data_IF_320182312018
#
_entry.id   IF_320182312018
#
_cell.length_a   1.000
_cell.length_b   1.000
_cell.length_c   1.000
_cell.angle_alpha   90.00
_cell.angle_beta   90.00
_cell.angle_gamma   90.00
#
_symmetry.space_group_name_H-M   'P 1'
#
loop_
_entity.id
_entity.type
_entity.pdbx_description
1 polymer ?
#
# COMPACT_ATOMS: atom_id res chain seq x y z
N UNK A 1 -1.29 0.51 -28.92
CA UNK A 1 -0.92 0.32 -27.77
C UNK A 1 -0.46 -0.76 -27.88
N UNK A 2 1.00 -1.28 -27.59
CA UNK A 2 1.46 -2.66 -27.47
C UNK A 2 0.85 -3.30 -26.39
N UNK A 3 0.77 -4.52 -26.81
CA UNK A 3 0.42 -5.38 -25.47
C UNK A 3 0.53 -5.45 -24.07
N UNK A 4 1.82 -5.44 -24.40
CA UNK A 4 2.86 -4.66 -22.86
C UNK A 4 2.84 -3.62 -22.22
N UNK A 5 1.99 -2.56 -23.33
CA UNK A 5 1.92 -0.97 -22.53
C UNK A 5 0.65 -1.44 -21.72
N UNK A 6 -0.40 -2.38 -21.85
CA UNK A 6 -1.43 -2.53 -21.10
C UNK A 6 -1.43 -3.00 -20.26
N UNK A 7 -0.51 -4.31 -20.26
CA UNK A 7 -0.23 -4.51 -18.87
C UNK A 7 0.16 -4.13 -17.64
N UNK A 8 1.55 -3.01 -18.23
CA UNK A 8 2.48 -2.30 -17.09
C UNK A 8 1.28 -1.50 -16.50
N UNK A 9 0.33 -0.68 -17.31
CA UNK A 9 -0.72 0.41 -17.26
C UNK A 9 -1.76 -0.47 -16.22
N UNK A 10 -2.03 -1.63 -16.38
CA UNK A 10 -3.29 -2.42 -15.82
C UNK A 10 -2.58 -2.38 -14.34
N UNK A 11 -1.22 -3.12 -14.29
CA UNK A 11 -0.73 -3.28 -12.87
C UNK A 11 -0.39 -2.16 -12.17
N UNK A 12 0.10 -0.97 -12.53
CA UNK A 12 -0.24 0.29 -11.94
C UNK A 12 -1.49 0.73 -11.63
N UNK A 13 -2.64 1.14 -12.38
CA UNK A 13 -3.60 1.23 -12.25
C UNK A 13 -4.25 0.33 -10.97
N UNK A 14 -3.83 -0.70 -10.88
CA UNK A 14 -4.59 -1.64 -10.05
C UNK A 14 -3.99 -1.59 -8.85
N UNK A 15 -2.61 -1.26 -8.46
CA UNK A 15 -1.42 -0.83 -7.47
C UNK A 15 -2.50 1.02 -6.72
N UNK A 16 -2.28 1.83 -7.50
CA UNK A 16 -2.79 2.89 -7.12
C UNK A 16 -4.44 2.61 -6.73
N UNK A 17 -5.46 1.85 -7.44
CA UNK A 17 -6.70 1.89 -7.05
C UNK A 17 -6.79 0.87 -5.66
N UNK A 18 -5.78 -0.07 -5.16
CA UNK A 18 -5.26 -0.75 -4.19
C UNK A 18 -4.67 0.52 -3.04
N UNK A 19 -4.01 1.27 -3.29
CA UNK A 19 -3.61 2.68 -2.42
C UNK A 19 -4.59 3.21 -2.22
N UNK A 20 -5.28 3.53 -2.84
CA UNK A 20 -6.91 4.13 -2.74
C UNK A 20 -7.67 3.66 -1.54
N UNK A 21 -7.56 2.56 -2.00
CA UNK A 21 -8.86 1.74 -0.81
C UNK A 21 -8.10 1.59 0.31
N UNK A 22 -7.17 1.51 0.52
CA UNK A 22 -6.33 1.56 2.19
C UNK A 22 -6.74 2.78 2.86
N UNK A 23 -6.42 4.31 2.12
CA UNK A 23 -6.90 5.65 2.04
C UNK A 23 -8.45 5.67 2.89
N UNK A 24 -9.37 5.39 1.92
CA UNK A 24 -11.05 4.85 1.96
C UNK A 24 -10.89 3.29 3.53
N UNK A 25 -10.23 2.73 3.81
CA UNK A 25 -10.15 1.84 4.68
C UNK A 25 -9.88 2.87 6.18
N UNK A 26 -8.93 3.34 5.97
CA UNK A 26 -8.24 4.10 7.60
C UNK A 26 -9.40 5.33 7.43
N UNK A 27 -10.24 5.89 6.33
CA UNK A 27 -10.77 7.37 7.10
C UNK A 27 -12.40 7.01 7.51
N UNK A 28 -12.62 5.22 6.83
CA UNK A 28 -14.20 5.16 7.28
C UNK A 28 -14.56 4.09 8.40
N UNK A 29 -13.12 3.53 8.68
CA UNK A 29 -13.06 1.85 9.59
C UNK A 29 -12.49 2.44 11.06
N UNK A 30 -11.47 3.16 11.03
CA UNK A 30 -10.32 3.53 12.02
C UNK A 30 -11.69 5.08 12.89
N UNK A 31 -11.94 4.41 14.06
CA UNK A 31 -12.48 5.18 15.32
C UNK A 31 -11.33 6.58 15.40
N UNK A 32 -11.68 7.87 15.42
CA UNK A 32 -11.21 8.96 15.68
C UNK A 32 -11.66 9.73 16.68
N UNK A 33 -12.45 9.19 17.45
CA UNK A 33 -12.55 9.35 18.86
C UNK A 33 -12.23 9.34 20.37
N UNK A 34 -11.32 8.14 20.13
CA UNK A 34 -10.24 7.90 20.97
C UNK A 34 -8.75 8.06 20.74
N UNK A 35 -8.32 8.48 21.82
CA UNK A 35 -7.12 9.47 21.49
C UNK A 35 -5.60 9.00 20.85
N UNK A 36 -6.04 7.52 21.60
CA UNK A 36 -4.65 6.10 21.07
C UNK A 36 -5.38 5.53 20.63
N UNK A 37 -4.87 4.82 19.25
CA UNK A 37 -5.02 4.07 18.42
C UNK A 37 -3.60 2.58 18.44
N UNK A 38 -3.82 1.68 18.72
CA UNK A 38 -2.53 0.47 18.23
C UNK A 38 -2.25 0.78 16.91
N UNK A 39 -1.00 0.87 16.75
CA UNK A 39 -0.20 0.98 15.18
C UNK A 39 0.66 -0.39 15.14
N UNK A 40 0.61 -1.02 16.38
CA UNK A 40 1.61 -1.93 15.80
C UNK A 40 1.87 -3.26 17.42
N UNK A 41 1.50 -4.39 16.88
CA UNK A 41 1.09 -5.32 17.82
C UNK A 41 2.16 -6.52 17.40
N UNK A 42 2.59 -6.75 18.36
CA UNK A 42 3.21 -8.12 18.59
C UNK A 42 2.68 -9.59 19.33
N UNK A 43 2.79 -10.01 18.48
CA UNK A 43 2.30 -11.93 19.42
C UNK A 43 2.54 -12.73 20.62
N UNK A 44 4.28 -11.55 20.81
CA UNK A 44 4.17 -11.97 22.18
C UNK A 44 4.57 -11.20 23.49
N UNK A 45 4.45 -9.47 22.78
CA UNK A 45 4.29 -8.38 24.11
C UNK A 45 3.40 -7.75 23.60
N UNK A 46 1.85 -8.28 23.08
CA UNK A 46 0.70 -7.17 22.96
C UNK A 46 1.29 -6.07 22.14
N UNK A 47 0.16 -4.77 22.46
CA UNK A 47 0.50 -3.61 21.56
C UNK A 47 1.68 -2.89 22.44
N UNK A 48 3.03 -3.00 21.24
CA UNK A 48 4.26 -2.05 21.38
C UNK A 48 4.53 -0.63 20.91
N UNK A 49 2.73 -0.59 19.54
CA UNK A 49 3.05 1.05 18.98
C UNK A 49 1.58 1.38 19.22
N UNK A 50 1.88 2.30 19.71
CA UNK A 50 0.63 3.76 19.84
C UNK A 50 1.09 4.82 19.49
N UNK A 51 -0.05 5.54 18.39
CA UNK A 51 -0.12 6.50 18.14
C UNK A 51 -1.70 7.62 17.61
N UNK A 52 -1.69 8.41 17.07
CA UNK A 52 -3.56 8.55 16.44
C UNK A 52 -3.64 7.87 15.32
N UNK A 53 -4.61 8.35 14.99
CA UNK A 53 -5.50 7.69 13.62
C UNK A 53 -4.87 8.18 12.27
N UNK A 54 -3.94 9.41 12.58
CA UNK A 54 -3.20 10.03 11.40
C UNK A 54 -2.12 9.64 11.47
N UNK A 55 -1.34 8.99 12.09
CA UNK A 55 0.12 8.03 12.16
C UNK A 55 -0.48 6.75 11.13
N UNK A 56 -1.38 6.00 10.96
CA UNK A 56 -2.07 5.04 10.30
C UNK A 56 -1.60 5.86 8.75
N UNK A 57 -1.69 7.11 8.19
CA UNK A 57 -1.71 7.62 7.32
C UNK A 57 -0.18 7.74 5.97
N UNK A 58 0.74 7.02 7.05
CA UNK A 58 1.27 6.92 6.43
C UNK A 58 1.81 5.86 5.88
N UNK A 59 1.32 4.96 5.94
CA UNK A 59 0.72 3.24 5.45
C UNK A 59 0.25 3.99 3.83
N UNK A 60 -1.04 4.10 3.67
CA UNK A 60 -1.34 4.44 2.00
C UNK A 60 0.21 5.75 1.42
N UNK A 61 0.82 6.95 2.53
CA UNK A 61 1.71 7.53 1.67
C UNK A 61 3.00 6.71 1.18
N UNK A 62 3.18 5.70 2.41
CA UNK A 62 4.55 4.76 1.61
C UNK A 62 4.54 4.07 0.18
N UNK A 63 2.81 3.50 0.31
CA UNK A 63 2.60 3.28 -0.59
C UNK A 63 2.24 3.80 -2.17
N UNK A 64 2.14 5.14 -1.72
CA UNK A 64 2.29 6.01 -3.37
C UNK A 64 3.86 6.26 -3.27
N UNK A 65 4.59 6.43 -2.51
CA UNK A 65 6.27 6.49 -2.78
C UNK A 65 6.81 5.16 -3.27
N UNK A 66 6.27 3.66 -3.39
CA UNK A 66 6.74 2.54 -4.07
C UNK A 66 6.22 3.16 -5.68
N UNK A 67 4.77 2.87 -5.60
CA UNK A 67 4.28 3.33 -6.69
C UNK A 67 5.09 4.07 -7.97
N UNK A 68 5.38 5.17 -7.28
CA UNK A 68 6.23 6.39 -7.91
C UNK A 68 7.41 5.55 -8.41
N UNK A 69 8.00 4.79 -7.33
CA UNK A 69 9.32 4.67 -7.64
C UNK A 69 9.48 3.35 -8.12
N UNK A 70 8.50 2.31 -8.53
CA UNK A 70 8.27 1.49 -9.75
C UNK A 70 7.85 1.37 -10.72
N UNK A 71 6.87 3.06 -10.65
CA UNK A 71 6.55 3.44 -11.95
C UNK A 71 7.67 4.33 -12.64
N UNK A 72 8.68 4.82 -12.26
CA UNK A 72 9.75 5.21 -12.69
C UNK A 72 10.79 4.42 -13.21
N UNK A 73 11.20 3.29 -12.56
CA UNK A 73 11.65 2.30 -12.81
C UNK A 73 11.52 1.95 -13.78
N UNK A 74 9.72 1.36 -13.79
CA UNK A 74 9.30 0.65 -15.05
C UNK A 74 9.73 1.36 -16.61
N UNK A 75 9.14 2.89 -16.20
CA UNK A 75 9.36 3.53 -17.49
C UNK A 75 10.42 4.20 -18.18
N UNK A 76 11.67 3.78 -16.84
CA UNK A 76 13.14 3.96 -17.64
C UNK A 76 13.74 2.42 -18.44
N UNK A 77 13.51 1.53 -17.65
CA UNK A 77 13.13 0.08 -18.31
C UNK A 77 12.80 -0.31 -19.53
N UNK A 78 11.15 0.49 -19.91
CA UNK A 78 10.86 0.01 -20.87
C UNK A 78 11.31 0.22 -22.35
N UNK A 79 12.39 1.27 -22.12
CA UNK A 79 13.45 0.88 -23.54
C UNK A 79 14.56 -0.65 -24.03
N UNK A 80 14.67 -0.66 -22.71
CA UNK A 80 16.25 -1.52 -22.38
C UNK A 80 15.78 -2.89 -22.23
N UNK A 81 14.85 -3.47 -21.40
CA UNK A 81 14.31 -4.63 -21.14
C UNK A 81 12.84 -4.64 -20.87
N UNK A 82 12.08 -5.42 -21.65
CA UNK A 82 10.57 -5.79 -21.32
C UNK A 82 10.53 -6.16 -20.20
N UNK A 83 10.81 -7.36 -19.74
CA UNK A 83 11.01 -8.49 -18.70
C UNK A 83 11.19 -7.57 -17.43
N UNK A 84 12.14 -6.80 -17.47
CA UNK A 84 12.40 -6.14 -15.84
C UNK A 84 11.40 -5.32 -15.61
N UNK A 85 10.76 -4.36 -16.84
CA UNK A 85 9.46 -3.52 -17.23
C UNK A 85 8.57 -4.08 -16.23
N UNK A 86 8.19 -5.40 -16.77
CA UNK A 86 6.85 -6.13 -15.92
C UNK A 86 6.86 -6.31 -14.75
N UNK A 87 8.59 -6.65 -14.18
CA UNK A 87 8.90 -6.90 -12.44
C UNK A 87 8.80 -5.84 -11.96
N UNK A 88 8.96 -4.74 -12.08
CA UNK A 88 8.90 -3.61 -11.43
C UNK A 88 7.66 -2.88 -11.31
N UNK A 89 7.05 -2.95 -12.44
CA UNK A 89 5.23 -2.62 -12.72
C UNK A 89 4.16 -3.64 -11.58
N UNK A 90 4.50 -5.17 -12.12
CA UNK A 90 3.47 -6.29 -10.39
C UNK A 90 4.28 -6.16 -9.37
N UNK A 91 6.09 -5.81 -8.99
CA UNK A 91 6.12 -5.42 -7.82
C UNK A 91 5.52 -4.28 -6.96
N UNK A 92 5.32 -3.55 -7.65
CA UNK A 92 4.30 -2.33 -7.04
C UNK A 92 2.81 -2.67 -6.47
N UNK A 93 2.37 -3.86 -7.80
CA UNK A 93 0.64 -4.45 -6.45
C UNK A 93 1.15 -5.35 -6.12
N UNK A 94 1.88 -6.20 -5.57
CA UNK A 94 2.51 -6.48 -4.98
C UNK A 94 2.66 -6.10 -3.21
N UNK A 95 3.22 -5.11 -3.23
CA UNK A 95 3.58 -4.33 -2.15
C UNK A 95 1.84 -3.74 -1.60
N UNK A 96 1.12 -3.38 -2.29
CA UNK A 96 0.19 -2.77 -2.44
C UNK A 96 -0.63 -3.75 -1.55
N UNK A 97 -0.88 -4.80 -1.99
CA UNK A 97 -1.17 -6.23 -1.77
C UNK A 97 -0.92 -6.45 -0.20
N UNK A 98 -0.01 -6.14 0.35
CA UNK A 98 0.92 -6.20 1.29
C UNK A 98 0.59 -5.35 2.29
N UNK A 99 0.43 -3.57 1.81
CA UNK A 99 -0.07 -2.78 2.91
C UNK A 99 -1.49 -2.83 3.20
N UNK A 100 -2.19 -3.32 2.05
CA UNK A 100 -4.10 -3.37 2.06
C UNK A 100 -3.81 -4.65 3.50
N UNK A 101 -3.56 -5.65 3.39
CA UNK A 101 -3.40 -6.77 4.27
C UNK A 101 -2.86 -6.43 5.75
N UNK A 102 -1.77 -5.24 6.29
CA UNK A 102 -1.29 -5.32 6.95
C UNK A 102 -2.49 -3.85 7.82
N UNK A 103 -2.46 -3.11 6.83
CA UNK A 103 -4.32 -2.13 6.98
C UNK A 103 -5.11 -2.74 7.80
N UNK A 104 -5.53 -3.60 7.11
CA UNK A 104 -6.75 -4.58 7.52
C UNK A 104 -6.59 -5.12 9.01
N UNK A 105 -5.33 -5.76 9.05
CA UNK A 105 -4.85 -6.82 10.24
C UNK A 105 -4.64 -5.00 12.09
N UNK A 106 -4.15 -4.33 11.21
CA UNK A 106 -4.44 -2.58 12.19
C UNK A 106 -5.48 -2.36 12.29
N UNK A 107 -6.37 -2.05 11.37
CA UNK A 107 -8.28 -2.02 12.01
C UNK A 107 -8.65 -2.98 12.80
N UNK A 108 -8.27 -4.25 12.45
CA UNK A 108 -9.15 -5.79 12.99
C UNK A 108 -8.49 -5.12 14.96
N UNK A 109 -7.57 -4.96 14.76
CA UNK A 109 -6.78 -5.41 16.77
C UNK A 109 -7.44 -3.87 16.85
N UNK A 110 -7.94 -2.87 16.37
CA UNK A 110 -8.36 -1.28 16.99
C UNK A 110 -9.86 -1.64 17.34
N UNK A 111 -10.60 -2.87 16.65
CA UNK A 111 -11.96 -3.09 16.84
C UNK A 111 -12.65 -4.13 18.02
N UNK A 112 -11.17 -4.70 18.37
CA UNK A 112 -11.40 -5.44 19.46
C UNK A 112 -11.76 -4.75 20.90
#
# INVERSE_FOLDING_TARGET
MTSFQRLMTVSISAAVLCNAAIWLMIFWLVDRSVPTVILHYNIFFGPDGFGTWVDLLVLPVFGLVVIALNYGAASWLWQRDRFLTYVAASLALFVQTILITATALVIAVNRT
#
